data_IF_437267089023
#
_entry.id   IF_437267089023
#
_cell.length_a   1.000
_cell.length_b   1.000
_cell.length_c   1.000
_cell.angle_alpha   90.00
_cell.angle_beta   90.00
_cell.angle_gamma   90.00
#
_symmetry.space_group_name_H-M   'P 1'
#
loop_
_entity.id
_entity.type
_entity.pdbx_description
1 polymer ?
#
# COMPACT_ATOMS: atom_id res chain seq x y z
N UNK A 1 22.22 15.72 25.46
CA UNK A 1 23.35 16.38 26.20
C UNK A 1 24.56 15.47 25.79
N UNK A 2 25.47 16.26 26.36
CA UNK A 2 27.16 15.62 26.33
C UNK A 2 27.56 15.03 27.10
N UNK A 3 28.18 13.63 27.09
CA UNK A 3 28.81 13.43 27.94
C UNK A 3 29.73 12.44 27.50
N UNK A 4 30.96 12.28 28.42
CA UNK A 4 31.95 10.96 27.90
C UNK A 4 31.25 9.34 27.82
N UNK A 5 31.72 8.85 26.83
CA UNK A 5 31.17 7.71 26.60
C UNK A 5 31.52 6.35 27.30
N UNK A 6 31.08 5.54 27.50
CA UNK A 6 30.91 4.60 28.11
C UNK A 6 32.52 4.18 28.55
N UNK A 7 33.09 4.33 27.11
CA UNK A 7 34.60 3.62 27.01
C UNK A 7 35.47 4.61 27.25
N UNK A 8 35.40 5.75 28.01
CA UNK A 8 36.21 6.94 28.48
C UNK A 8 36.60 7.44 26.88
N UNK A 9 36.97 6.61 26.08
CA UNK A 9 37.51 6.99 24.67
C UNK A 9 37.12 8.49 23.37
N UNK A 10 35.85 8.69 23.99
CA UNK A 10 34.94 9.71 23.14
C UNK A 10 34.12 10.63 23.79
N UNK A 11 33.86 11.47 23.50
CA UNK A 11 32.42 12.45 23.86
C UNK A 11 31.48 11.44 22.46
N UNK A 12 30.32 11.67 23.39
CA UNK A 12 29.04 11.41 22.94
C UNK A 12 27.99 12.61 23.00
N UNK A 13 26.98 12.95 22.13
CA UNK A 13 26.42 14.33 22.33
C UNK A 13 24.94 12.98 21.64
N UNK A 14 24.02 13.59 22.87
CA UNK A 14 22.57 12.55 22.52
C UNK A 14 21.97 14.13 22.00
N UNK A 15 20.97 14.03 21.60
CA UNK A 15 20.00 14.59 20.87
C UNK A 15 18.56 14.64 21.53
N UNK A 16 18.21 15.31 22.76
CA UNK A 16 17.17 14.93 23.31
C UNK A 16 15.64 16.06 22.77
N UNK A 17 15.98 16.97 21.87
CA UNK A 17 15.11 17.29 21.26
C UNK A 17 14.70 16.87 19.40
N UNK A 18 13.68 15.90 19.36
CA UNK A 18 13.55 15.38 17.83
C UNK A 18 13.22 16.47 16.84
N UNK A 19 12.98 17.38 17.27
CA UNK A 19 12.57 18.55 15.93
C UNK A 19 13.76 19.40 15.59
N UNK A 20 14.86 19.04 16.23
CA UNK A 20 16.63 20.10 16.03
C UNK A 20 17.01 18.96 15.37
N UNK A 21 18.52 19.63 15.14
CA UNK A 21 19.25 18.73 14.52
C UNK A 21 20.61 19.21 14.92
N UNK A 22 21.61 18.36 15.26
CA UNK A 22 23.33 18.74 15.46
C UNK A 22 23.67 19.19 14.35
N UNK A 23 24.76 20.32 14.45
CA UNK A 23 24.76 21.34 13.65
C UNK A 23 26.33 21.19 14.38
N UNK A 24 27.39 21.27 13.64
CA UNK A 24 28.56 20.99 13.86
C UNK A 24 29.18 22.46 13.29
N UNK A 25 29.15 23.86 13.62
CA UNK A 25 29.54 24.93 13.30
C UNK A 25 31.56 25.37 13.76
N UNK A 26 32.54 26.16 12.99
CA UNK A 26 33.44 26.55 13.87
C UNK A 26 33.07 27.69 14.11
N UNK A 27 33.95 28.30 15.75
CA UNK A 27 33.77 29.56 15.95
C UNK A 27 34.57 30.27 15.61
N UNK A 28 34.11 31.29 14.62
CA UNK A 28 34.86 32.42 13.90
C UNK A 28 35.81 31.54 12.88
N UNK A 29 37.09 32.33 12.50
CA UNK A 29 37.70 31.82 11.35
C UNK A 29 38.52 30.52 11.82
N UNK A 30 38.27 29.88 13.50
CA UNK A 30 38.87 28.76 13.37
C UNK A 30 38.56 27.64 12.53
N UNK A 31 39.22 26.49 12.45
CA UNK A 31 39.38 25.14 11.67
C UNK A 31 39.27 24.14 12.36
N UNK A 32 38.47 23.97 14.12
CA UNK A 32 38.59 22.99 14.72
C UNK A 32 38.21 21.59 14.66
N UNK A 33 36.72 21.78 14.22
CA UNK A 33 35.91 20.85 13.64
C UNK A 33 36.26 20.07 12.85
N UNK A 34 36.58 21.06 11.79
CA UNK A 34 37.41 19.99 10.36
C UNK A 34 39.15 20.04 10.82
N UNK A 35 39.64 20.43 11.15
CA UNK A 35 40.54 19.23 11.94
C UNK A 35 40.99 18.28 12.48
N UNK A 36 39.57 17.92 13.14
CA UNK A 36 39.00 16.73 13.58
C UNK A 36 38.28 15.59 12.73
N UNK A 37 38.05 16.05 11.39
CA UNK A 37 37.16 15.35 11.04
C UNK A 37 35.58 15.49 10.69
N UNK A 38 35.72 16.45 11.83
CA UNK A 38 34.05 16.71 12.33
C UNK A 38 33.33 17.78 11.47
N UNK A 39 32.66 17.30 10.31
CA UNK A 39 32.02 17.97 8.93
C UNK A 39 30.68 17.64 9.35
N UNK A 40 30.05 18.60 8.76
CA UNK A 40 28.85 18.51 8.54
C UNK A 40 27.78 18.10 9.02
N UNK A 41 26.47 17.98 8.92
CA UNK A 41 25.47 17.28 9.62
C UNK A 41 24.61 16.56 9.23
N UNK A 42 24.47 15.27 9.62
CA UNK A 42 24.11 13.88 9.20
C UNK A 42 22.61 14.00 8.65
N UNK A 43 21.90 15.74 9.03
CA UNK A 43 20.39 15.73 8.35
C UNK A 43 20.94 16.90 6.72
N UNK A 44 20.09 16.83 6.34
CA UNK A 44 19.91 17.14 4.81
C UNK A 44 19.75 18.60 5.29
N UNK A 45 18.83 19.42 5.66
CA UNK A 45 18.53 20.63 6.15
C UNK A 45 19.25 21.39 7.22
N UNK A 46 20.33 20.77 8.09
CA UNK A 46 21.56 21.25 8.61
C UNK A 46 22.54 21.24 7.66
N UNK A 47 22.92 20.50 6.36
CA UNK A 47 24.13 20.79 6.14
C UNK A 47 23.55 21.42 5.29
N UNK A 48 22.44 21.66 4.52
CA UNK A 48 21.92 23.14 3.54
C UNK A 48 22.11 24.49 4.41
N UNK A 49 21.40 24.92 5.90
CA UNK A 49 21.87 25.95 6.78
C UNK A 49 23.85 25.86 6.99
N UNK A 50 24.78 24.89 7.22
CA UNK A 50 25.86 25.11 6.86
C UNK A 50 26.41 25.05 5.58
N UNK A 51 25.98 25.09 4.48
CA UNK A 51 26.38 25.30 3.25
C UNK A 51 26.18 27.41 3.09
N UNK A 52 25.16 27.80 3.80
CA UNK A 52 24.81 29.21 3.37
C UNK A 52 25.76 29.91 4.24
N UNK A 53 26.05 29.00 5.90
CA UNK A 53 27.19 29.69 6.42
C UNK A 53 28.64 30.09 5.45
N UNK A 54 28.55 28.85 5.64
CA UNK A 54 30.25 28.60 4.52
C UNK A 54 30.48 29.69 3.32
N UNK A 55 29.14 29.52 2.37
CA UNK A 55 29.36 30.38 1.74
C UNK A 55 29.66 32.28 1.72
N UNK A 56 28.64 32.53 3.00
CA UNK A 56 28.82 34.11 3.93
C UNK A 56 30.27 33.66 4.14
N UNK A 57 30.83 33.14 4.84
CA UNK A 57 32.05 33.10 5.29
C UNK A 57 33.37 32.85 4.18
N UNK A 58 33.07 32.78 2.65
CA UNK A 58 33.95 32.37 1.98
C UNK A 58 34.77 31.37 2.17
N UNK A 59 34.18 30.33 2.69
CA UNK A 59 34.94 29.46 3.30
C UNK A 59 34.82 27.81 2.06
N UNK A 60 35.79 27.81 0.65
CA UNK A 60 35.58 27.17 -0.62
C UNK A 60 36.44 25.59 0.17
N UNK A 61 36.45 25.47 0.76
CA UNK A 61 36.94 23.85 1.41
C UNK A 61 35.47 23.53 1.53
N UNK A 62 35.00 23.93 3.20
CA UNK A 62 33.96 23.35 3.87
C UNK A 62 32.89 23.38 2.78
N UNK A 63 32.86 24.52 1.57
CA UNK A 63 31.48 24.66 0.76
C UNK A 63 31.91 23.08 -0.12
N UNK A 64 32.85 22.67 -0.71
CA UNK A 64 33.62 21.74 -1.54
C UNK A 64 32.91 20.32 -0.52
N UNK A 65 33.06 20.34 0.39
CA UNK A 65 32.73 18.48 1.58
C UNK A 65 31.14 18.71 1.79
N UNK A 66 30.61 19.87 1.95
CA UNK A 66 29.46 19.84 1.90
C UNK A 66 28.60 19.61 0.82
N UNK A 67 28.99 20.06 0.00
CA UNK A 67 28.25 19.76 -1.48
C UNK A 67 28.21 17.80 -1.87
N UNK A 68 29.13 17.28 -1.21
CA UNK A 68 29.32 15.75 -1.10
C UNK A 68 28.18 15.13 -0.44
N UNK A 69 28.24 15.87 0.78
CA UNK A 69 27.48 15.46 1.64
C UNK A 69 25.89 15.64 1.49
N UNK A 70 25.41 16.69 0.88
CA UNK A 70 23.87 16.79 0.33
C UNK A 70 23.94 15.98 -0.81
N UNK A 71 24.98 15.34 -1.40
CA UNK A 71 24.38 14.79 -3.32
C UNK A 71 24.39 13.46 -2.04
N UNK A 72 24.82 13.10 -1.08
CA UNK A 72 24.65 11.62 -0.71
C UNK A 72 23.36 11.77 0.20
N UNK A 73 22.81 12.89 0.64
CA UNK A 73 21.71 12.84 1.71
C UNK A 73 20.55 13.07 -0.07
N UNK A 74 20.54 13.72 -0.78
CA UNK A 74 19.93 13.60 -2.16
C UNK A 74 19.60 12.02 -2.30
N UNK A 75 20.89 11.55 -2.79
CA UNK A 75 20.18 9.92 -2.93
C UNK A 75 19.74 9.38 -2.16
N UNK A 76 19.65 9.22 -0.53
CA UNK A 76 19.17 8.74 -0.21
C UNK A 76 17.34 9.13 -0.09
N UNK A 77 17.47 10.31 -0.37
CA UNK A 77 15.53 10.95 -0.62
C UNK A 77 15.52 10.01 -1.77
N UNK A 78 15.99 10.17 -2.55
CA UNK A 78 15.70 9.57 -4.36
C UNK A 78 15.82 8.08 -3.81
N UNK A 79 16.30 7.29 -2.73
CA UNK A 79 16.25 5.72 -2.64
C UNK A 79 14.95 5.35 -1.65
N UNK A 80 14.35 6.17 -0.91
CA UNK A 80 13.14 6.07 -0.45
C UNK A 80 11.79 6.58 -1.27
N UNK A 81 12.07 7.64 -2.55
CA UNK A 81 11.23 7.94 -3.13
C UNK A 81 10.90 6.84 -4.32
N UNK A 82 11.83 5.50 -4.44
CA UNK A 82 11.71 4.68 -5.34
C UNK A 82 11.55 3.80 -4.95
N UNK A 83 11.64 3.38 -3.69
CA UNK A 83 10.83 2.13 -2.82
C UNK A 83 9.28 2.46 -2.61
N UNK A 84 8.93 3.43 -2.41
CA UNK A 84 7.72 4.13 -2.25
C UNK A 84 6.89 3.82 -3.29
N UNK A 85 7.59 4.48 -4.55
CA UNK A 85 7.32 4.32 -5.55
C UNK A 85 7.15 3.12 -6.74
N UNK A 86 7.71 1.82 -6.44
CA UNK A 86 7.71 0.44 -6.12
C UNK A 86 6.54 -0.18 -5.69
N UNK A 87 6.19 0.76 -4.23
CA UNK A 87 4.91 0.18 -3.67
C UNK A 87 3.61 0.33 -4.64
N UNK A 88 3.65 1.93 -5.10
CA UNK A 88 2.42 2.00 -5.79
C UNK A 88 2.33 1.43 -6.89
N UNK A 89 3.16 0.72 -7.81
CA UNK A 89 2.95 0.17 -9.00
C UNK A 89 2.77 -1.48 -8.27
N UNK A 90 2.89 -1.61 -7.31
CA UNK A 90 2.28 -2.98 -7.01
C UNK A 90 1.13 -3.32 -6.51
N UNK A 91 0.71 -1.93 -5.80
CA UNK A 91 -0.53 -1.99 -5.32
C UNK A 91 -1.57 -1.56 -6.89
N UNK A 92 -1.27 -0.51 -7.22
CA UNK A 92 -1.77 -0.91 -8.67
C UNK A 92 -2.25 -1.90 -9.51
N UNK A 93 -1.14 -2.61 -9.43
CA UNK A 93 -0.60 -4.18 -10.20
C UNK A 93 -2.05 -5.08 -9.87
N UNK A 94 -1.96 -4.68 -7.89
CA UNK A 94 -2.85 -5.89 -7.18
C UNK A 94 -4.48 -5.31 -7.45
N UNK A 95 -4.71 -3.87 -7.53
CA UNK A 95 -5.86 -3.87 -7.92
C UNK A 95 -6.62 -4.10 -9.49
N UNK A 96 -5.30 -3.57 -10.02
CA UNK A 96 -6.12 -4.30 -11.65
C UNK A 96 -6.30 -6.14 -11.65
N UNK A 97 -5.26 -6.61 -10.60
CA UNK A 97 -5.77 -7.83 -11.01
C UNK A 97 -6.95 -8.55 -10.06
N UNK A 98 -7.39 -7.67 -9.13
CA UNK A 98 -8.26 -7.81 -8.48
C UNK A 98 -9.36 -7.45 -9.26
N UNK A 99 -10.21 -6.58 -10.13
CA UNK A 99 -10.89 -6.14 -11.13
C UNK A 99 -10.86 -7.35 -11.74
N UNK A 100 -9.76 -7.70 -12.35
CA UNK A 100 -10.09 -8.83 -13.05
C UNK A 100 -10.55 -10.58 -12.59
N UNK A 101 -10.05 -10.69 -11.25
CA UNK A 101 -10.60 -12.14 -10.72
C UNK A 101 -12.28 -11.17 -10.34
N UNK A 102 -12.52 -10.18 -10.31
CA UNK A 102 -13.76 -9.76 -9.82
C UNK A 102 -14.99 -10.05 -11.44
N UNK A 103 -14.08 -9.73 -12.46
CA UNK A 103 -14.68 -10.12 -13.13
C UNK A 103 -14.56 -11.59 -14.07
N UNK A 104 -13.99 -12.26 -14.05
CA UNK A 104 -13.91 -14.01 -14.21
C UNK A 104 -14.31 -14.26 -12.88
N UNK A 105 -14.67 -13.82 -11.86
CA UNK A 105 -15.60 -14.62 -10.52
C UNK A 105 -16.83 -14.66 -10.91
N UNK A 106 -17.62 -13.48 -11.27
CA UNK A 106 -18.67 -13.09 -11.82
C UNK A 106 -19.09 -13.92 -12.97
N UNK A 107 -18.07 -14.19 -14.19
CA UNK A 107 -18.46 -14.82 -15.28
C UNK A 107 -18.97 -16.42 -14.89
N UNK A 108 -17.85 -16.63 -14.16
CA UNK A 108 -17.32 -18.58 -13.67
C UNK A 108 -18.92 -18.34 -12.50
N UNK A 109 -19.68 -17.52 -11.99
CA UNK A 109 -20.99 -17.74 -11.02
C UNK A 109 -22.30 -17.96 -12.42
N UNK A 110 -21.96 -17.09 -13.52
CA UNK A 110 -23.12 -17.25 -14.31
C UNK A 110 -22.77 -18.03 -15.06
N UNK A 111 -22.19 -18.41 -15.56
CA UNK A 111 -22.07 -19.89 -16.13
C UNK A 111 -22.49 -21.41 -15.03
N UNK A 112 -21.73 -20.95 -14.08
CA UNK A 112 -22.76 -22.23 -12.72
C UNK A 112 -24.13 -22.43 -12.38
N UNK A 113 -24.65 -20.76 -12.26
CA UNK A 113 -25.73 -20.84 -12.05
C UNK A 113 -27.10 -20.90 -13.10
N UNK A 114 -26.34 -20.32 -14.62
CA UNK A 114 -27.38 -20.49 -15.70
C UNK A 114 -27.75 -21.69 -15.66
N UNK A 115 -26.86 -22.89 -16.06
CA UNK A 115 -27.24 -24.23 -15.95
C UNK A 115 -28.20 -24.74 -15.20
N UNK A 116 -27.78 -24.46 -13.72
CA UNK A 116 -28.48 -24.58 -12.88
C UNK A 116 -30.25 -24.45 -12.66
N UNK A 117 -30.24 -23.13 -13.38
CA UNK A 117 -31.66 -21.98 -13.40
C UNK A 117 -32.98 -22.52 -14.49
N UNK A 118 -31.69 -23.43 -15.59
CA UNK A 118 -32.48 -23.68 -16.68
C UNK A 118 -32.72 -24.82 -16.06
N UNK A 119 -32.19 -26.09 -15.49
CA UNK A 119 -32.84 -27.17 -15.40
C UNK A 119 -34.08 -27.24 -14.12
N UNK A 120 -33.71 -26.56 -13.18
CA UNK A 120 -34.70 -26.22 -12.41
C UNK A 120 -36.06 -25.69 -12.88
N UNK A 121 -36.16 -24.61 -14.02
CA UNK A 121 -37.28 -24.55 -14.88
C UNK A 121 -37.72 -25.40 -15.48
N UNK A 122 -37.07 -26.33 -16.18
CA UNK A 122 -37.47 -28.08 -16.17
C UNK A 122 -38.26 -28.24 -15.49
N UNK A 123 -37.26 -28.70 -14.52
CA UNK A 123 -38.38 -29.55 -13.70
C UNK A 123 -39.52 -29.08 -13.05
N UNK A 124 -39.31 -28.03 -12.71
CA UNK A 124 -40.97 -27.10 -12.23
C UNK A 124 -41.56 -27.48 -13.31
N UNK A 125 -41.55 -26.79 -14.15
CA UNK A 125 -42.14 -26.93 -15.42
C UNK A 125 -43.24 -28.66 -15.63
N UNK A 126 -42.06 -29.53 -15.54
CA UNK A 126 -42.12 -30.83 -15.75
C UNK A 126 -43.44 -31.58 -14.37
N UNK A 127 -43.26 -30.58 -13.11
CA UNK A 127 -44.25 -31.14 -12.19
C UNK A 127 -45.52 -30.08 -11.98
N UNK A 128 -45.53 -28.90 -12.50
CA UNK A 128 -46.93 -28.33 -12.64
C UNK A 128 -47.34 -29.23 -13.76
N UNK A 129 -46.95 -29.70 -15.28
CA UNK A 129 -47.38 -30.09 -15.69
C UNK A 129 -48.09 -31.52 -15.39
N UNK A 130 -47.49 -32.40 -14.38
CA UNK A 130 -47.69 -33.72 -14.03
C UNK A 130 -48.88 -33.58 -12.96
N UNK A 131 -48.47 -32.27 -12.16
CA UNK A 131 -49.63 -32.21 -11.25
C UNK A 131 -51.49 -31.55 -12.30
N UNK A 132 -51.19 -30.63 -13.08
CA UNK A 132 -52.39 -30.59 -13.79
C UNK A 132 -53.14 -31.47 -14.48
N UNK A 133 -52.25 -32.43 -14.95
CA UNK A 133 -52.59 -33.99 -15.91
C UNK A 133 -53.21 -34.63 -14.65
N UNK A 134 -52.65 -34.96 -13.29
CA UNK A 134 -53.06 -35.56 -12.14
C UNK A 134 -54.43 -34.56 -11.45
N UNK A 135 -54.64 -33.67 -11.90
CA UNK A 135 -56.08 -32.90 -11.49
C UNK A 135 -56.87 -33.22 -12.11
N UNK A 136 -56.62 -32.88 -13.70
CA UNK A 136 -57.88 -33.40 -15.23
C UNK A 136 -58.36 -34.94 -14.86
N UNK A 137 -57.38 -35.88 -14.41
CA UNK A 137 -57.48 -37.21 -13.98
C UNK A 137 -58.69 -37.39 -13.33
N UNK A 138 -57.97 -37.18 -11.58
CA UNK A 138 -58.63 -36.75 -10.69
C UNK A 138 -60.49 -36.08 -10.66
N UNK A 139 -60.36 -35.04 -11.99
CA UNK A 139 -61.90 -34.40 -12.56
C UNK A 139 -62.90 -35.54 -13.07
N UNK A 140 -62.02 -35.74 -13.90
CA UNK A 140 -62.35 -37.60 -14.52
C UNK A 140 -63.28 -38.41 -14.22
N UNK A 141 -62.78 -38.95 -12.98
CA UNK A 141 -62.65 -39.60 -12.04
C UNK A 141 -63.84 -39.19 -11.36
N UNK A 142 -64.05 -37.86 -10.62
CA UNK A 142 -64.76 -37.16 -9.89
C UNK A 142 -66.26 -37.08 -10.80
N UNK A 143 -65.96 -36.78 -12.31
CA UNK A 143 -67.14 -36.99 -12.62
C UNK A 143 -68.13 -38.22 -13.02
N UNK A 144 -69.38 -37.81 -13.02
CA UNK A 144 -69.87 -38.94 -12.38
C UNK A 144 -70.43 -40.74 -12.98
N UNK A 145 -69.46 -41.18 -12.55
CA UNK A 145 -70.00 -42.61 -12.88
C UNK A 145 -70.97 -42.84 -12.50
N UNK A 146 -71.47 -42.46 -11.33
CA UNK A 146 -72.78 -42.76 -10.51
C UNK A 146 -74.25 -42.85 -11.20
N UNK A 147 -73.99 -41.80 -12.39
CA UNK A 147 -75.38 -41.95 -13.15
C UNK A 147 -75.04 -43.13 -14.01
N UNK A 148 -74.20 -44.20 -14.10
CA UNK A 148 -74.23 -45.05 -15.52
C UNK A 148 -74.90 -46.50 -14.52
N UNK A 149 -75.06 -46.53 -13.26
CA UNK A 149 -75.23 -47.30 -12.31
C UNK A 149 -76.97 -47.39 -11.92
N UNK A 150 -77.95 -46.15 -12.21
CA UNK A 150 -79.17 -45.96 -12.24
C UNK A 150 -79.63 -46.16 -13.72
N UNK A 151 -79.23 -47.71 -14.37
CA UNK A 151 -80.40 -48.13 -15.48
C UNK A 151 -79.94 -49.55 -15.54
#
# INVERSE_FOLDING_TARGET
>A
TASINAGRTGIQIVNNDPTRTLIVSNADNARSADALGIFGSTDLLGSMMLLVQSLRNNDRSSVSDLIGTLDSGLNTVLNHRASTGAKVIRMETTLSRLQDYTVNYTKLLSEVEDADITKLITDLAMAENAYQSSLNAAAKIIQPSLLNFLR
#
